data_IF_530429216912
#
_entry.id   IF_530429216912
#
_cell.length_a   1.000
_cell.length_b   1.000
_cell.length_c   1.000
_cell.angle_alpha   90.00
_cell.angle_beta   90.00
_cell.angle_gamma   90.00
#
_symmetry.space_group_name_H-M   'P 1'
#
loop_
_entity.id
_entity.type
_entity.pdbx_description
1 polymer ?
#
# COMPACT_ATOMS: atom_id res chain seq x y z
N UNK A 1 -7.87 9.67 -18.44
CA UNK A 1 -9.16 8.87 -17.56
C UNK A 1 -8.28 9.04 -16.11
N UNK A 2 -7.00 8.59 -15.92
CA UNK A 2 -6.26 8.06 -14.84
C UNK A 2 -6.01 9.56 -14.39
N UNK A 3 -5.19 10.92 -14.76
CA UNK A 3 -4.56 11.86 -14.42
C UNK A 3 -5.20 12.36 -13.28
N UNK A 4 -6.50 12.52 -13.10
CA UNK A 4 -7.44 12.95 -11.95
C UNK A 4 -6.76 12.49 -10.40
N UNK A 5 -6.16 11.36 -10.63
CA UNK A 5 -5.67 10.74 -9.47
C UNK A 5 -4.16 11.26 -8.73
N UNK A 6 -3.55 12.14 -9.76
CA UNK A 6 -2.25 12.25 -9.82
C UNK A 6 -1.87 13.19 -8.27
N UNK A 7 -2.42 13.98 -7.82
CA UNK A 7 -2.24 15.10 -6.46
C UNK A 7 -2.53 14.07 -5.43
N UNK A 8 -3.61 12.99 -5.30
CA UNK A 8 -3.75 12.02 -4.29
C UNK A 8 -3.22 10.86 -3.91
N UNK A 9 -2.12 10.50 -5.24
CA UNK A 9 -1.73 9.67 -5.06
C UNK A 9 0.08 9.84 -4.84
N UNK A 10 0.31 10.94 -5.25
CA UNK A 10 1.59 11.49 -5.30
C UNK A 10 2.02 11.52 -3.40
N UNK A 11 0.60 12.58 -3.24
CA UNK A 11 0.59 12.50 -1.81
C UNK A 11 0.55 11.17 -0.74
N UNK A 12 0.33 10.09 -1.41
CA UNK A 12 -0.13 9.09 -0.85
C UNK A 12 1.49 8.49 -0.48
N UNK A 13 1.74 8.38 -1.71
CA UNK A 13 3.25 7.91 -2.00
C UNK A 13 4.60 8.86 -1.25
N UNK A 14 4.09 10.11 -1.28
CA UNK A 14 5.45 10.65 -0.55
C UNK A 14 5.62 10.61 0.76
N UNK A 15 4.12 10.25 1.41
CA UNK A 15 4.61 10.26 2.48
C UNK A 15 5.06 8.32 2.70
N UNK A 16 5.03 7.41 2.05
CA UNK A 16 5.24 5.96 2.31
C UNK A 16 6.61 6.24 2.24
N UNK A 17 7.47 7.07 1.26
CA UNK A 17 8.65 7.10 0.45
C UNK A 17 9.40 7.58 1.10
N UNK A 18 9.13 9.04 2.31
CA UNK A 18 9.73 10.12 2.52
C UNK A 18 10.44 11.22 1.53
N UNK A 19 10.55 10.70 0.07
CA UNK A 19 10.22 11.45 -1.12
C UNK A 19 9.53 11.85 -2.72
N UNK A 20 9.58 13.05 -2.49
CA UNK A 20 8.53 13.72 -3.32
C UNK A 20 8.66 13.47 -4.78
N UNK A 21 10.19 13.34 -5.16
CA UNK A 21 10.38 12.60 -6.78
C UNK A 21 10.23 11.37 -6.98
N UNK A 22 10.74 10.38 -5.87
CA UNK A 22 10.25 9.31 -6.03
C UNK A 22 9.22 8.63 -6.48
N UNK A 23 8.06 9.61 -5.31
CA UNK A 23 6.60 9.09 -5.24
C UNK A 23 6.33 9.66 -7.15
N UNK A 24 6.64 10.84 -7.62
CA UNK A 24 6.27 11.15 -8.52
C UNK A 24 7.02 10.15 -9.92
N UNK A 25 7.80 9.44 -9.52
CA UNK A 25 8.24 8.37 -10.53
C UNK A 25 7.28 7.34 -10.41
N UNK A 26 6.72 7.01 -9.71
CA UNK A 26 6.11 5.60 -9.19
C UNK A 26 4.68 6.14 -9.73
N UNK A 27 4.25 7.12 -9.43
CA UNK A 27 2.82 7.43 -10.41
C UNK A 27 2.99 7.71 -11.72
N UNK A 28 3.69 8.12 -11.99
CA UNK A 28 4.21 7.98 -13.13
C UNK A 28 3.71 6.63 -14.28
N UNK A 29 4.58 5.80 -13.28
CA UNK A 29 4.57 4.41 -13.86
C UNK A 29 3.78 3.61 -13.58
N UNK A 30 2.90 4.28 -12.38
CA UNK A 30 1.82 3.31 -11.99
C UNK A 30 0.52 3.50 -14.05
N UNK A 31 0.85 4.86 -13.97
CA UNK A 31 -0.16 5.27 -15.12
C UNK A 31 0.51 4.78 -16.43
N UNK A 32 1.73 4.23 -16.66
CA UNK A 32 1.84 3.74 -17.88
C UNK A 32 1.74 2.23 -17.47
N UNK A 33 1.86 1.21 -16.68
CA UNK A 33 0.92 0.07 -16.69
C UNK A 33 -0.54 0.21 -16.43
N UNK A 34 -1.29 1.13 -15.90
CA UNK A 34 -2.70 1.22 -16.21
C UNK A 34 -3.21 1.30 -17.74
N UNK A 35 -2.42 2.39 -18.50
CA UNK A 35 -3.10 2.26 -20.09
C UNK A 35 -2.52 1.35 -20.40
N UNK A 36 -1.33 0.46 -20.46
CA UNK A 36 -1.02 -0.89 -20.69
C UNK A 36 -2.24 -2.18 -20.65
N UNK A 37 -2.54 -2.08 -19.73
CA UNK A 37 -3.91 -2.84 -19.00
C UNK A 37 -4.90 -2.64 -19.92
N UNK A 38 -5.25 -1.16 -19.76
CA UNK A 38 -6.94 -0.44 -20.81
C UNK A 38 -6.41 -1.00 -22.05
N UNK A 39 -5.34 -0.39 -22.90
CA UNK A 39 -5.14 -0.99 -24.27
C UNK A 39 -5.24 -2.78 -24.46
N UNK A 40 -4.75 -3.29 -24.01
CA UNK A 40 -4.57 -4.86 -23.98
C UNK A 40 -6.48 -5.38 -23.56
N UNK A 41 -7.12 -4.71 -23.45
CA UNK A 41 -8.72 -5.03 -23.15
C UNK A 41 -9.49 -5.38 -22.08
N UNK A 42 -8.66 -5.10 -21.15
CA UNK A 42 -9.05 -5.43 -19.35
C UNK A 42 -9.91 -4.19 -18.92
N UNK A 43 -11.21 -5.11 -18.68
CA UNK A 43 -12.31 -4.02 -18.23
C UNK A 43 -11.99 -3.41 -16.72
N UNK A 44 -11.89 -2.30 -16.63
CA UNK A 44 -10.96 -1.62 -15.47
C UNK A 44 -12.23 -1.08 -14.60
N UNK A 45 -12.85 -1.69 -14.03
CA UNK A 45 -14.05 -1.04 -12.94
C UNK A 45 -13.88 -0.06 -11.51
N UNK A 46 -12.74 -0.09 -11.17
CA UNK A 46 -11.80 0.78 -10.09
C UNK A 46 -10.21 1.40 -10.95
N UNK A 47 -10.51 2.16 -11.55
CA UNK A 47 -9.21 2.70 -11.75
C UNK A 47 -8.37 2.99 -10.27
N UNK A 48 -9.08 3.56 -9.78
CA UNK A 48 -8.18 3.95 -8.76
C UNK A 48 -7.63 3.83 -7.60
N UNK A 49 -8.21 2.15 -7.56
CA UNK A 49 -7.66 0.88 -6.39
C UNK A 49 -6.86 0.33 -7.13
N UNK A 50 -7.13 0.08 -8.71
CA UNK A 50 -6.07 -0.24 -9.88
C UNK A 50 -4.40 0.57 -9.27
N UNK A 51 -4.47 1.93 -9.36
CA UNK A 51 -3.52 2.54 -9.34
C UNK A 51 -2.93 2.67 -7.63
N UNK A 52 -3.95 2.36 -6.83
CA UNK A 52 -2.72 2.21 -5.59
C UNK A 52 -2.34 0.98 -5.79
N UNK A 53 -2.63 0.07 -6.15
CA UNK A 53 -2.10 -1.46 -5.87
C UNK A 53 -0.79 -1.64 -7.21
N UNK A 54 -1.04 -0.97 -7.93
CA UNK A 54 0.04 -0.58 -9.12
C UNK A 54 1.33 -0.28 -8.06
N UNK A 55 1.03 0.88 -7.83
CA UNK A 55 1.93 1.99 -6.64
C UNK A 55 2.78 1.06 -5.71
N UNK A 56 1.88 0.49 -5.21
CA UNK A 56 2.45 -0.14 -3.48
C UNK A 56 3.01 -1.48 -4.16
N UNK A 57 3.06 -2.50 -5.42
CA UNK A 57 3.74 -3.43 -5.76
C UNK A 57 5.00 -2.70 -6.22
N UNK A 58 5.04 -1.69 -7.07
CA UNK A 58 6.46 -0.94 -7.45
C UNK A 58 6.91 -0.73 -6.52
N UNK A 59 6.84 0.11 -5.13
CA UNK A 59 7.27 0.38 -4.38
C UNK A 59 8.28 -1.03 -3.18
N UNK A 60 7.05 -2.23 -3.47
CA UNK A 60 7.70 -3.40 -2.78
C UNK A 60 8.82 -4.30 -3.66
N UNK A 61 8.47 -4.15 -5.06
CA UNK A 61 9.46 -4.18 -6.01
C UNK A 61 10.67 -3.67 -5.87
N UNK A 62 10.74 -2.59 -5.94
CA UNK A 62 12.22 -1.55 -6.04
C UNK A 62 12.76 -1.83 -4.85
N UNK A 63 11.88 -1.57 -3.34
CA UNK A 63 13.05 -2.12 -2.10
C UNK A 63 13.16 -3.80 -1.97
N UNK A 64 12.63 -4.69 -2.70
CA UNK A 64 13.51 -5.82 -2.92
C UNK A 64 14.65 -5.96 -3.50
N UNK A 65 14.43 -5.21 -4.92
CA UNK A 65 15.60 -4.84 -5.68
C UNK A 65 17.14 -4.06 -5.12
N UNK A 66 16.29 -3.40 -4.19
CA UNK A 66 17.24 -2.66 -3.24
C UNK A 66 18.40 -3.24 -1.99
N UNK A 67 17.58 -4.38 -1.91
CA UNK A 67 18.07 -5.01 -0.75
C UNK A 67 19.02 -5.92 -1.65
N UNK A 68 18.68 -6.20 -2.53
CA UNK A 68 19.14 -7.27 -2.98
C UNK A 68 20.96 -6.99 -3.60
N UNK A 69 20.59 -5.89 -4.31
CA UNK A 69 21.51 -5.31 -5.05
C UNK A 69 22.76 -4.76 -3.60
N UNK A 70 22.21 -3.88 -2.71
CA UNK A 70 22.71 -4.04 -0.77
C UNK A 70 23.59 -4.87 -0.52
N UNK A 71 22.67 -6.50 -1.18
CA UNK A 71 23.70 -7.51 -0.10
C UNK A 71 24.87 -7.94 -1.35
N UNK A 72 24.46 -7.76 -2.69
CA UNK A 72 25.31 -8.03 -3.38
C UNK A 72 26.96 -6.80 -3.31
N UNK A 73 26.69 -5.62 -3.20
CA UNK A 73 27.89 -4.99 -2.72
C UNK A 73 28.06 -4.93 -1.52
N UNK A 74 27.48 -5.64 -0.63
CA UNK A 74 27.89 -5.35 0.59
C UNK A 74 29.08 -6.78 0.63
N UNK A 75 28.58 -7.84 -0.18
CA UNK A 75 29.44 -9.23 -0.39
C UNK A 75 30.98 -8.89 -1.41
N UNK A 76 31.04 -7.91 -2.15
CA UNK A 76 32.09 -7.77 -2.44
C UNK A 76 33.12 -6.80 -1.95
N UNK A 77 32.37 -6.27 -0.73
CA UNK A 77 33.26 -5.55 -0.47
C UNK A 77 33.42 -3.42 -0.73
N UNK A 78 32.49 -3.14 -1.56
CA UNK A 78 32.17 -2.35 -2.05
C UNK A 78 31.30 -1.36 -1.13
N UNK A 79 31.04 -1.89 -0.65
CA UNK A 79 29.62 -0.35 0.53
C UNK A 79 30.26 -1.72 1.79
N UNK A 80 30.59 -0.79 2.57
CA UNK A 80 30.51 -0.95 4.05
C UNK A 80 29.22 0.06 4.87
N UNK A 81 28.32 -0.92 5.64
CA UNK A 81 27.39 -0.02 6.46
C UNK A 81 26.37 0.96 4.93
N UNK A 82 25.59 0.02 4.55
CA UNK A 82 24.34 0.52 3.98
C UNK A 82 23.09 0.68 4.93
N UNK A 83 22.52 1.85 5.37
CA UNK A 83 21.27 2.10 6.08
C UNK A 83 20.85 1.12 6.17
N UNK A 84 20.42 -0.72 5.54
CA UNK A 84 20.19 -1.40 5.95
C UNK A 84 19.30 -1.68 7.38
N UNK A 85 18.21 -1.97 7.84
CA UNK A 85 17.31 -1.86 9.21
C UNK A 85 18.08 -3.18 9.96
N UNK A 86 19.12 -2.42 11.33
CA UNK A 86 19.47 -3.71 12.19
C UNK A 86 18.60 -4.96 12.14
N UNK A 87 19.78 -5.62 12.54
CA UNK A 87 18.95 -7.36 12.76
C UNK A 87 17.63 -6.71 14.43
N UNK A 88 18.10 -5.94 14.67
CA UNK A 88 17.14 -5.85 15.88
C UNK A 88 15.70 -5.41 15.52
N UNK A 89 15.80 -4.26 14.34
CA UNK A 89 14.61 -3.56 13.49
C UNK A 89 13.93 -4.41 12.94
N UNK A 90 15.00 -5.46 12.48
CA UNK A 90 13.70 -6.45 11.45
C UNK A 90 13.27 -7.24 12.58
N UNK A 91 13.34 -7.42 13.39
CA UNK A 91 12.60 -8.61 14.46
C UNK A 91 11.64 -8.07 14.96
N UNK A 92 11.77 -6.33 15.41
CA UNK A 92 10.88 -5.27 15.55
C UNK A 92 9.25 -5.74 14.39
N UNK A 93 10.42 -5.09 13.34
CA UNK A 93 9.33 -5.04 12.41
C UNK A 93 8.37 -6.04 11.87
N UNK A 94 9.28 -7.25 12.16
CA UNK A 94 8.59 -8.60 12.03
C UNK A 94 7.59 -9.13 12.69
N UNK A 95 7.88 -9.09 14.61
CA UNK A 95 6.97 -8.49 15.46
C UNK A 95 5.78 -8.00 15.11
N UNK A 96 5.99 -6.55 15.30
CA UNK A 96 4.48 -5.66 14.87
C UNK A 96 3.34 -6.06 13.79
N UNK A 97 4.08 -6.83 12.62
CA UNK A 97 3.62 -7.25 11.83
C UNK A 97 2.61 -8.17 12.08
N UNK A 98 3.61 -9.39 12.71
CA UNK A 98 2.78 -10.59 13.22
C UNK A 98 1.85 -10.13 14.12
N UNK A 99 1.89 -9.16 15.43
CA UNK A 99 0.47 -8.75 15.75
C UNK A 99 -0.58 -7.75 15.03
N UNK A 100 -0.16 -7.21 14.02
CA UNK A 100 -1.44 -6.83 13.23
C UNK A 100 -1.52 -8.06 12.32
N UNK A 101 -0.89 -8.84 12.10
CA UNK A 101 -2.09 -10.15 11.43
C UNK A 101 -2.88 -10.75 12.34
N UNK A 102 -2.51 -11.31 13.36
CA UNK A 102 -3.14 -11.47 14.12
C UNK A 102 -4.68 -10.71 14.82
N UNK A 103 -4.52 -9.34 14.61
CA UNK A 103 -5.44 -8.27 15.17
C UNK A 103 -6.53 -8.58 14.12
N UNK A 104 -5.96 -8.68 12.57
CA UNK A 104 -7.00 -8.65 11.50
C UNK A 104 -7.30 -9.69 11.71
N UNK A 105 -7.02 -11.52 12.02
CA UNK A 105 -7.60 -12.67 11.84
C UNK A 105 -8.87 -12.94 12.90
N UNK A 106 -8.55 -11.88 14.04
CA UNK A 106 -9.74 -12.27 15.31
C UNK A 106 -11.17 -11.04 14.79
N UNK A 107 -10.22 -10.11 13.96
CA UNK A 107 -11.52 -9.07 13.20
C UNK A 107 -12.66 -10.05 12.95
N UNK A 108 -14.05 -8.98 12.90
CA UNK A 108 -15.56 -9.95 12.49
C UNK A 108 -14.91 -9.74 10.70
N UNK A 109 -15.73 -10.91 10.08
CA UNK A 109 -15.01 -10.76 8.15
C UNK A 109 -15.26 -9.99 7.75
N UNK A 110 -16.35 -9.21 7.80
CA UNK A 110 -16.79 -7.84 7.14
C UNK A 110 -16.19 -6.94 7.64
N UNK A 111 -15.75 -6.10 8.63
CA UNK A 111 -15.09 -5.45 9.54
C UNK A 111 -13.50 -5.44 8.45
N UNK A 112 -13.14 -6.42 8.50
CA UNK A 112 -11.81 -7.00 8.19
C UNK A 112 -11.75 -6.36 6.85
N UNK A 113 -13.00 -6.79 5.94
CA UNK A 113 -12.83 -6.60 4.68
C UNK A 113 -12.84 -5.43 3.88
N UNK A 114 -13.93 -4.67 4.64
CA UNK A 114 -14.09 -3.07 4.65
C UNK A 114 -12.43 -2.23 5.13
N UNK A 115 -11.82 -2.91 6.52
CA UNK A 115 -10.37 -2.54 6.56
C UNK A 115 -9.19 -2.25 5.50
N UNK A 116 -9.24 -3.85 4.81
CA UNK A 116 -8.36 -4.45 3.60
C UNK A 116 -8.25 -3.09 2.31
N UNK A 117 -9.92 -3.68 2.18
CA UNK A 117 -10.47 -2.28 0.73
C UNK A 117 -9.80 -0.81 0.87
N UNK A 118 -10.39 -0.18 1.81
CA UNK A 118 -10.38 0.91 2.31
C UNK A 118 -8.85 1.36 2.57
N UNK A 119 -8.45 0.79 3.64
CA UNK A 119 -6.92 1.50 4.27
C UNK A 119 -5.67 0.76 3.48
N UNK A 120 -5.72 -0.61 2.43
CA UNK A 120 -4.72 -1.48 1.49
C UNK A 120 -4.96 -1.52 0.28
N UNK A 121 -6.05 -1.51 0.06
CA UNK A 121 -6.29 -1.01 -2.03
C UNK A 121 -6.85 0.17 -2.06
N UNK A 122 -6.84 1.07 -1.14
CA UNK A 122 -7.12 2.78 -1.22
C UNK A 122 -9.13 2.66 -1.63
N UNK A 123 -10.19 1.76 -1.43
CA UNK A 123 -10.87 2.60 -2.04
C UNK A 123 -11.71 3.34 -1.09
N UNK A 124 -12.66 4.09 -1.78
CA UNK A 124 -13.56 5.33 -1.29
C UNK A 124 -14.70 3.92 -0.15
N UNK A 125 -15.12 4.71 0.57
CA UNK A 125 -16.17 4.31 1.42
C UNK A 125 -17.42 3.92 0.73
N UNK A 126 -17.86 4.46 -0.62
CA UNK A 126 -18.89 4.39 -1.72
C UNK A 126 -18.02 3.16 -2.10
N UNK A 127 -16.96 3.51 -2.95
CA UNK A 127 -16.61 1.98 -3.68
C UNK A 127 -16.68 0.97 -3.10
N UNK A 128 -16.08 0.59 -1.64
CA UNK A 128 -16.12 -0.63 -0.67
C UNK A 128 -17.43 -0.62 -0.11
N UNK A 129 -18.36 0.57 -0.03
CA UNK A 129 -20.03 -0.11 -0.04
C UNK A 129 -20.75 -0.86 -1.02
N UNK A 130 -20.38 -0.08 -2.22
CA UNK A 130 -20.84 -0.63 -3.39
C UNK A 130 -20.52 -2.49 -3.98
N UNK A 131 -19.10 -2.32 -3.05
CA UNK A 131 -18.27 -3.70 -3.57
C UNK A 131 -19.00 -5.00 -2.39
N UNK A 132 -19.46 -3.78 -1.10
CA UNK A 132 -19.70 -5.18 -0.11
C UNK A 132 -21.35 -5.24 0.19
N UNK A 133 -21.75 -4.65 -1.05
CA UNK A 133 -23.35 -4.77 -0.80
C UNK A 133 -24.02 -4.36 0.20
N UNK A 134 -23.11 -2.97 0.67
CA UNK A 134 -23.88 -2.35 2.14
C UNK A 134 -23.64 -1.02 2.03
N UNK A 135 -24.51 0.05 3.02
CA UNK A 135 -23.93 1.19 3.47
C UNK A 135 -22.91 2.11 3.14
N UNK A 136 -22.83 2.87 2.99
CA UNK A 136 -22.00 4.05 3.13
C UNK A 136 -21.23 4.35 4.90
N UNK A 137 -22.57 4.70 5.17
CA UNK A 137 -22.75 4.21 7.15
C UNK A 137 -22.27 3.11 7.54
N UNK A 138 -22.64 1.78 6.84
CA UNK A 138 -21.82 0.52 7.90
C UNK A 138 -20.56 0.70 7.46
N UNK A 139 -19.81 1.04 5.92
CA UNK A 139 -18.69 1.02 5.72
C UNK A 139 -17.90 2.07 6.97
N UNK A 140 -18.18 3.57 7.18
CA UNK A 140 -17.56 4.15 8.13
C UNK A 140 -17.32 3.69 9.21
N UNK A 141 -18.76 2.56 9.75
CA UNK A 141 -18.76 2.54 11.05
C UNK A 141 -17.71 1.19 10.84
N UNK A 142 -17.76 0.80 10.02
CA UNK A 142 -16.50 -0.60 10.11
C UNK A 142 -14.91 -0.31 10.28
N UNK A 143 -14.58 0.79 9.08
CA UNK A 143 -13.44 1.13 9.41
C UNK A 143 -13.07 2.04 10.54
N UNK A 144 -13.50 2.50 11.25
CA UNK A 144 -13.11 3.49 12.90
C UNK A 144 -13.56 1.75 13.21
N UNK A 145 -13.95 1.43 13.79
CA UNK A 145 -13.81 0.50 14.27
C UNK A 145 -12.70 -0.66 14.00
N UNK A 146 -12.08 -0.85 13.03
CA UNK A 146 -10.98 -1.89 12.75
C UNK A 146 -9.76 -0.87 12.76
N UNK A 147 -9.96 0.47 12.79
CA UNK A 147 -8.56 1.29 13.13
C UNK A 147 -8.17 0.78 14.89
N UNK A 148 -9.46 1.15 15.44
CA UNK A 148 -9.71 1.25 16.70
C UNK A 148 -8.75 -0.67 17.21
N UNK A 149 -9.57 -1.71 16.63
CA UNK A 149 -8.99 -3.13 16.69
C UNK A 149 -7.70 -3.03 16.32
N UNK A 150 -6.87 -2.42 15.06
CA UNK A 150 -5.76 -2.49 14.64
C UNK A 150 -4.62 -1.82 15.78
N UNK A 151 -4.98 -0.70 16.44
CA UNK A 151 -4.49 0.19 17.23
C UNK A 151 -3.71 1.10 17.04
N UNK A 152 -3.90 2.25 17.15
CA UNK A 152 -3.01 3.39 16.43
C UNK A 152 -2.11 2.79 15.44
N UNK A 153 -2.54 2.56 14.50
CA UNK A 153 -2.02 2.66 12.87
C UNK A 153 -2.22 3.71 12.81
N UNK A 154 -1.79 4.97 13.30
CA UNK A 154 -1.46 6.54 13.11
C UNK A 154 -0.58 6.27 11.71
N UNK A 155 -1.14 6.50 10.82
CA UNK A 155 -0.30 6.85 9.58
C UNK A 155 1.34 7.87 10.01
N UNK A 156 2.13 7.30 10.28
CA UNK A 156 3.27 8.04 9.97
C UNK A 156 3.37 8.11 8.22
#
# INVERSE_FOLDING_TARGET
MFERYYKELSGFFSRSLKDREAAADVVQECYVRALAMDTGGMAIENPRALLYRIGKNIIIDRSRRQAAEDRFLTSLGVVTGVDSPSAEQHVMWRQRLSGLLARLQRMPPKRRDVFILVRIYGYSHAEAAAHLDCTVAAVEKHVVRAVIDCGDLALY
#
